data_IF_309389338170
#
_entry.id   IF_309389338170
#
_cell.length_a   1.000
_cell.length_b   1.000
_cell.length_c   1.000
_cell.angle_alpha   90.00
_cell.angle_beta   90.00
_cell.angle_gamma   90.00
#
_symmetry.space_group_name_H-M   'P 1'
#
loop_
_entity.id
_entity.type
_entity.pdbx_description
1 polymer ?
#
# COMPACT_ATOMS: atom_id res chain seq x y z
N UNK A 1 -11.65 0.95 17.07
CA UNK A 1 -9.84 0.90 16.60
C UNK A 1 -9.85 2.61 16.12
N UNK A 2 -8.66 2.93 16.49
CA UNK A 2 -7.52 3.68 15.90
C UNK A 2 -7.02 3.63 14.41
N UNK A 3 -6.41 4.95 13.85
CA UNK A 3 -5.28 4.34 12.84
C UNK A 3 -3.98 3.64 13.29
N UNK A 4 -3.54 3.97 14.13
CA UNK A 4 -2.36 3.81 14.79
C UNK A 4 -2.29 2.31 15.05
N UNK A 5 -3.39 1.87 15.93
CA UNK A 5 -3.74 0.61 16.53
C UNK A 5 -4.38 -0.10 14.97
N UNK A 6 -4.52 0.32 14.22
CA UNK A 6 -4.83 -0.79 12.43
C UNK A 6 -3.44 -0.96 12.10
N UNK A 7 -2.72 0.47 12.16
CA UNK A 7 -1.43 0.10 11.77
C UNK A 7 -0.52 -0.86 12.38
N UNK A 8 -0.32 -0.84 13.46
CA UNK A 8 0.34 -1.88 14.17
C UNK A 8 0.00 -3.56 14.32
N UNK A 9 -1.24 -2.98 14.35
CA UNK A 9 -1.96 -4.76 13.78
C UNK A 9 -1.52 -5.29 12.72
N UNK A 10 -2.14 -4.27 11.46
CA UNK A 10 -1.21 -4.92 10.35
C UNK A 10 0.03 -5.16 10.49
N UNK A 11 0.86 -4.51 10.86
CA UNK A 11 2.50 -5.03 10.86
C UNK A 11 2.72 -6.10 11.38
N UNK A 12 2.11 -6.37 12.52
CA UNK A 12 2.26 -7.51 12.98
C UNK A 12 1.76 -8.92 12.72
N UNK A 13 0.57 -8.93 12.34
CA UNK A 13 0.02 -9.76 11.36
C UNK A 13 0.87 -9.83 10.32
N UNK A 14 1.70 -9.26 9.30
CA UNK A 14 2.32 -9.12 8.24
C UNK A 14 3.47 -10.03 8.65
N UNK A 15 4.22 -9.45 9.87
CA UNK A 15 5.69 -10.09 10.39
C UNK A 15 5.23 -11.57 10.48
N UNK A 16 4.12 -11.81 11.12
CA UNK A 16 3.64 -12.96 11.70
C UNK A 16 3.59 -14.37 10.45
N UNK A 17 2.65 -13.82 9.56
CA UNK A 17 2.70 -14.30 8.42
C UNK A 17 3.68 -15.20 7.14
N UNK A 18 4.94 -14.38 7.44
CA UNK A 18 6.41 -14.63 6.57
C UNK A 18 7.18 -15.20 7.33
N UNK A 19 7.96 -15.95 8.17
CA UNK A 19 8.76 -16.11 9.05
C UNK A 19 10.18 -15.38 7.98
N UNK A 20 10.62 -14.69 9.66
CA UNK A 20 11.69 -14.28 9.23
C UNK A 20 11.64 -13.12 8.10
N UNK A 21 10.37 -12.47 7.93
CA UNK A 21 10.53 -11.15 7.15
C UNK A 21 10.12 -10.24 7.69
N UNK A 22 10.67 -9.25 7.28
CA UNK A 22 10.53 -7.65 8.29
C UNK A 22 9.24 -6.81 7.89
N UNK A 23 8.15 -6.88 8.88
CA UNK A 23 7.33 -5.58 8.34
C UNK A 23 7.50 -4.16 9.36
N UNK A 24 6.96 -2.88 8.39
CA UNK A 24 7.60 -1.76 9.38
C UNK A 24 6.42 -0.76 9.11
N UNK A 25 6.17 0.04 9.44
CA UNK A 25 5.14 1.71 9.47
C UNK A 25 6.59 2.09 8.62
N UNK A 26 5.75 3.37 7.39
CA UNK A 26 6.52 4.08 7.07
C UNK A 26 5.31 5.33 7.03
N UNK A 27 6.11 6.75 6.52
CA UNK A 27 5.21 7.69 6.21
C UNK A 27 5.17 8.73 7.17
N UNK A 28 3.98 9.25 7.21
CA UNK A 28 3.64 9.98 8.46
C UNK A 28 3.15 9.60 9.41
N UNK A 29 2.86 8.10 9.71
CA UNK A 29 2.29 7.27 10.89
C UNK A 29 3.46 7.33 11.81
N UNK A 30 4.88 6.50 10.80
CA UNK A 30 5.95 6.64 11.61
C UNK A 30 6.67 7.80 11.85
N UNK A 31 6.99 8.42 10.96
CA UNK A 31 7.23 10.01 11.38
C UNK A 31 6.29 10.60 12.80
N UNK A 32 5.49 10.37 13.46
CA UNK A 32 4.41 11.12 13.83
C UNK A 32 4.29 12.11 13.65
N UNK A 33 3.53 12.33 12.41
CA UNK A 33 3.23 13.51 12.13
C UNK A 33 1.84 13.32 10.99
N UNK A 34 1.35 12.16 11.48
CA UNK A 34 0.16 12.14 10.84
C UNK A 34 -0.97 12.98 11.12
N UNK A 35 -2.08 13.62 10.15
CA UNK A 35 -2.90 13.95 10.00
C UNK A 35 -4.17 13.44 10.11
N UNK A 36 -5.34 14.03 9.36
CA UNK A 36 -7.04 13.49 9.32
C UNK A 36 -6.70 12.91 8.01
N UNK A 37 -5.92 13.67 6.97
CA UNK A 37 -6.13 13.48 5.55
C UNK A 37 -5.10 11.76 5.54
N UNK A 38 -4.67 11.13 6.34
CA UNK A 38 -3.00 10.79 6.24
C UNK A 38 -3.70 9.01 6.12
N UNK A 39 -2.98 7.96 5.15
CA UNK A 39 -3.33 6.98 4.98
C UNK A 39 -1.95 5.74 5.48
N UNK A 40 -1.90 4.67 5.50
CA UNK A 40 -1.07 3.82 6.20
C UNK A 40 -0.06 3.52 5.66
N UNK A 41 1.09 3.44 5.60
CA UNK A 41 2.26 3.51 4.86
C UNK A 41 2.84 2.29 5.31
N UNK A 42 2.94 0.98 4.99
CA UNK A 42 3.68 -0.16 5.34
C UNK A 42 4.69 -1.04 4.12
N UNK A 43 5.88 -0.96 4.85
CA UNK A 43 6.85 -1.79 4.34
C UNK A 43 7.00 -3.07 4.40
N UNK A 44 6.79 -4.37 3.99
CA UNK A 44 6.92 -5.67 4.24
C UNK A 44 7.97 -6.37 3.48
N UNK A 45 9.57 -6.40 3.44
CA UNK A 45 10.59 -6.76 3.43
C UNK A 45 10.32 -8.29 3.70
N UNK A 46 10.08 -9.28 1.89
CA UNK A 46 10.31 -11.06 2.71
C UNK A 46 11.42 -11.43 1.80
N UNK A 47 11.78 -12.82 1.95
CA UNK A 47 12.80 -13.16 1.37
C UNK A 47 12.94 -13.63 -0.08
N UNK A 48 13.97 -13.29 -0.62
CA UNK A 48 13.58 -13.73 -2.19
C UNK A 48 12.98 -15.21 -2.60
N UNK A 49 12.23 -14.92 -3.42
CA UNK A 49 11.45 -16.13 -4.10
C UNK A 49 10.22 -16.56 -3.27
N UNK A 50 9.86 -15.66 -2.19
CA UNK A 50 8.80 -15.27 -2.02
C UNK A 50 7.29 -14.29 -2.18
N UNK A 51 7.98 -13.33 -2.96
CA UNK A 51 6.99 -12.43 -3.30
C UNK A 51 5.46 -12.67 -3.79
N UNK A 52 5.44 -13.89 -4.62
CA UNK A 52 4.12 -13.97 -5.31
C UNK A 52 3.27 -14.81 -4.77
N UNK A 53 3.68 -15.60 -3.49
CA UNK A 53 3.24 -16.42 -2.40
C UNK A 53 2.58 -15.64 -1.26
N UNK A 54 3.34 -14.68 -0.80
CA UNK A 54 3.07 -13.38 0.15
C UNK A 54 1.92 -12.88 -0.63
N UNK A 55 2.59 -12.42 -1.49
CA UNK A 55 1.30 -11.43 -2.22
C UNK A 55 -0.01 -11.74 -2.36
N UNK A 56 -0.04 -13.16 -2.80
CA UNK A 56 -1.58 -14.09 -3.02
C UNK A 56 -2.11 -14.13 -1.49
N UNK A 57 -1.25 -14.80 -0.91
CA UNK A 57 -1.77 -14.45 0.57
C UNK A 57 -2.12 -13.28 1.40
N UNK A 58 -2.05 -11.74 1.19
CA UNK A 58 -2.15 -10.67 1.99
C UNK A 58 -3.53 -10.51 2.17
N UNK A 59 -4.69 -10.66 1.40
CA UNK A 59 -5.74 -10.66 1.98
C UNK A 59 -6.24 -11.40 2.92
N UNK A 60 -5.53 -12.77 2.88
CA UNK A 60 -6.10 -13.46 3.81
C UNK A 60 -5.81 -13.19 5.66
N UNK A 61 -4.24 -12.54 5.12
CA UNK A 61 -3.55 -12.10 6.33
C UNK A 61 -4.41 -11.08 6.96
N UNK A 62 -4.41 -10.06 5.75
CA UNK A 62 -5.06 -8.87 6.78
C UNK A 62 -6.52 -8.60 7.10
N UNK A 63 -7.17 -9.61 6.59
CA UNK A 63 -8.42 -10.10 7.15
C UNK A 63 -8.45 -10.63 8.54
N UNK A 64 -7.66 -10.87 9.26
CA UNK A 64 -7.24 -11.54 10.52
C UNK A 64 -7.12 -10.14 11.34
N UNK A 65 -7.19 -9.16 11.04
CA UNK A 65 -6.78 -8.05 11.52
C UNK A 65 -7.81 -7.15 11.63
N UNK A 66 -8.81 -6.74 10.34
CA UNK A 66 -9.97 -6.26 10.06
C UNK A 66 -10.63 -6.48 8.76
N UNK A 67 -11.60 -6.40 8.64
CA UNK A 67 -12.27 -6.90 7.19
C UNK A 67 -11.76 -6.21 6.01
N UNK A 68 -11.71 -6.96 5.03
CA UNK A 68 -10.63 -6.53 3.61
C UNK A 68 -11.83 -5.90 2.56
N UNK A 69 -12.68 -4.60 2.63
CA UNK A 69 -13.12 -4.43 1.41
C UNK A 69 -12.64 -4.63 -0.29
N UNK A 70 -11.63 -4.17 -0.16
CA UNK A 70 -10.27 -4.22 -1.95
C UNK A 70 -8.89 -4.25 -1.51
N UNK A 71 -8.36 -5.12 -2.23
CA UNK A 71 -6.95 -5.18 -2.57
C UNK A 71 -6.61 -5.30 -4.15
N UNK A 72 -5.65 -4.07 -3.99
CA UNK A 72 -5.55 -3.66 -5.47
C UNK A 72 -3.87 -3.72 -5.78
N UNK A 73 -3.31 -4.11 -7.02
CA UNK A 73 -1.91 -3.73 -7.36
C UNK A 73 -1.52 -2.83 -8.26
N UNK A 74 -0.89 -2.14 -7.47
CA UNK A 74 -0.27 -0.40 -8.29
C UNK A 74 0.14 -0.91 -9.84
N UNK A 75 -0.46 -0.48 -10.90
CA UNK A 75 0.29 -0.52 -12.36
C UNK A 75 1.84 -0.45 -12.36
N UNK A 76 2.41 0.23 -11.40
CA UNK A 76 3.84 0.63 -11.65
C UNK A 76 5.07 -0.09 -11.24
N UNK A 77 4.00 -1.59 -10.44
CA UNK A 77 4.86 -2.56 -10.10
C UNK A 77 4.03 -4.04 -10.43
N UNK A 78 3.26 -3.97 -11.29
CA UNK A 78 2.17 -5.05 -11.47
C UNK A 78 3.01 -6.37 -12.03
N UNK A 79 4.00 -6.51 -12.59
CA UNK A 79 4.95 -7.56 -13.02
C UNK A 79 6.20 -7.72 -12.77
N UNK A 80 6.40 -6.68 -11.78
CA UNK A 80 7.76 -7.00 -11.10
C UNK A 80 7.98 -7.52 -10.29
N UNK A 81 9.11 -8.60 -10.51
CA UNK A 81 9.63 -10.14 -9.90
C UNK A 81 9.86 -9.75 -8.71
N UNK A 82 10.01 -9.17 -8.51
CA UNK A 82 10.93 -8.30 -6.61
C UNK A 82 9.81 -7.42 -6.21
N UNK A 83 9.05 -6.62 -6.35
CA UNK A 83 8.35 -5.62 -5.45
C UNK A 83 7.16 -5.62 -5.96
N UNK A 84 6.06 -5.51 -5.25
CA UNK A 84 5.02 -5.43 -5.53
C UNK A 84 4.43 -4.32 -4.37
N UNK A 85 3.24 -3.17 -5.85
CA UNK A 85 2.68 -2.08 -4.57
C UNK A 85 1.47 -2.16 -4.11
N UNK A 86 0.83 -2.75 -3.13
CA UNK A 86 -0.72 -2.58 -3.16
C UNK A 86 -1.42 -1.88 -2.46
N UNK A 87 -2.45 -1.52 -2.90
CA UNK A 87 -3.31 -0.67 -2.45
C UNK A 87 -4.65 -1.35 -1.60
N UNK A 88 -5.01 -1.16 -0.24
CA UNK A 88 -5.91 -2.09 0.22
C UNK A 88 -7.05 -1.35 1.22
N UNK A 89 -8.11 -1.32 0.89
CA UNK A 89 -9.22 -0.60 1.29
C UNK A 89 -10.17 -1.52 2.92
N UNK A 90 -9.67 -1.24 3.93
CA UNK A 90 -10.64 -2.06 5.02
C UNK A 90 -12.47 -1.54 4.73
N UNK A 91 -13.02 -2.35 5.71
CA UNK A 91 -14.45 -2.37 5.43
C UNK A 91 -14.47 -0.96 6.71
N UNK A 92 -15.51 -0.65 7.01
CA UNK A 92 -15.97 0.34 8.27
C UNK A 92 -14.88 0.98 8.95
N UNK A 93 -13.60 1.54 8.29
CA UNK A 93 -12.82 2.66 8.65
C UNK A 93 -13.20 4.12 7.48
N UNK A 94 -12.64 4.93 8.36
CA UNK A 94 -12.34 6.27 7.51
C UNK A 94 -12.06 5.90 6.46
N UNK A 95 -12.66 6.68 5.21
CA UNK A 95 -12.31 6.99 3.65
C UNK A 95 -10.55 6.97 3.50
N UNK A 96 -9.72 7.75 4.12
CA UNK A 96 -8.53 8.20 4.24
C UNK A 96 -7.29 7.35 4.49
N UNK A 97 -8.19 5.86 5.56
CA UNK A 97 -7.05 5.44 6.45
C UNK A 97 -6.83 3.94 4.98
N UNK A 98 -6.52 4.17 3.76
CA UNK A 98 -6.07 3.68 2.80
C UNK A 98 -5.06 2.95 3.38
N UNK A 99 -4.07 1.54 2.88
CA UNK A 99 -2.94 0.83 3.73
C UNK A 99 -2.65 0.69 1.96
N UNK A 100 -1.73 1.31 2.22
CA UNK A 100 -0.84 1.36 1.02
C UNK A 100 0.83 0.05 1.27
N UNK A 101 0.42 -0.37 1.04
CA UNK A 101 1.62 -1.47 1.05
C UNK A 101 2.41 -2.17 0.32
N UNK A 102 3.93 -1.93 0.48
CA UNK A 102 4.82 -2.08 -0.22
C UNK A 102 5.62 -3.64 0.25
N UNK A 103 5.42 -4.23 -1.02
CA UNK A 103 6.00 -5.46 -0.65
C UNK A 103 7.00 -6.04 -1.54
N UNK A 104 8.26 -6.16 -0.80
CA UNK A 104 9.46 -6.09 -1.72
C UNK A 104 10.45 -7.81 -1.56
N UNK A 105 11.06 -8.18 -2.04
CA UNK A 105 12.49 -9.51 -1.81
C UNK A 105 13.26 -8.35 -1.16
N UNK A 106 14.01 -9.25 -0.36
CA UNK A 106 15.34 -8.71 0.69
C UNK A 106 16.89 -8.31 -0.09
N UNK A 107 16.65 -9.19 -1.67
CA UNK A 107 17.51 -8.50 -2.77
C UNK A 107 17.28 -7.43 -3.52
N UNK A 108 16.11 -6.82 -3.35
CA UNK A 108 15.09 -5.70 -4.30
C UNK A 108 16.14 -4.41 -4.39
N UNK A 109 16.06 -4.15 -5.60
CA UNK A 109 16.69 -2.97 -6.41
C UNK A 109 16.11 -1.52 -5.50
N UNK A 110 16.53 -0.55 -4.91
CA UNK A 110 16.62 0.75 -4.80
C UNK A 110 16.13 1.56 -5.82
N UNK A 111 16.36 1.17 -7.22
CA UNK A 111 16.62 2.04 -8.05
C UNK A 111 14.97 2.35 -8.77
N UNK A 112 15.07 3.11 -9.86
CA UNK A 112 14.11 2.91 -10.41
C UNK A 112 13.62 1.74 -11.16
N UNK A 113 12.04 1.67 -10.87
CA UNK A 113 12.05 0.52 -12.24
C UNK A 113 11.43 0.34 -13.56
N UNK A 114 12.15 -1.07 -13.99
CA UNK A 114 12.02 -1.04 -15.69
C UNK A 114 10.60 -0.99 -15.79
N UNK A 115 10.17 0.21 -16.59
CA UNK A 115 8.74 0.28 -17.65
C UNK A 115 8.23 -1.29 -18.04
N UNK A 116 8.90 -2.08 -18.33
CA UNK A 116 8.53 -3.79 -18.74
C UNK A 116 7.76 -4.16 -18.14
N UNK A 117 7.82 -4.09 -16.61
CA UNK A 117 7.21 -4.37 -15.11
C UNK A 117 5.64 -3.60 -14.97
N UNK A 118 5.53 -2.60 -15.75
CA UNK A 118 3.99 -1.86 -15.30
C UNK A 118 2.66 -2.91 -16.04
N UNK A 119 1.70 -2.67 -15.54
CA UNK A 119 0.42 -3.08 -15.99
C UNK A 119 0.38 -2.72 -17.34
N UNK A 120 -0.56 -3.29 -18.40
CA UNK A 120 -0.75 -3.66 -19.51
C UNK A 120 -2.01 -2.74 -19.23
N UNK A 121 -2.53 -1.85 -20.24
CA UNK A 121 -4.02 -0.99 -20.13
C UNK A 121 -5.22 -1.56 -19.38
N UNK A 122 -5.73 -3.67 -19.72
CA UNK A 122 -6.09 -3.57 -19.65
C UNK A 122 -5.88 -4.62 -17.80
N UNK A 123 -5.28 -4.96 -17.52
CA UNK A 123 -4.66 -5.55 -16.20
C UNK A 123 -5.09 -4.44 -15.23
N UNK A 124 -5.51 -3.30 -15.18
CA UNK A 124 -5.64 -2.32 -14.12
C UNK A 124 -7.09 -1.79 -14.19
N UNK A 125 -7.44 -1.20 -13.27
CA UNK A 125 -8.93 -0.51 -13.08
C UNK A 125 -8.73 0.80 -13.00
N UNK A 126 -8.77 1.13 -14.41
CA UNK A 126 -8.93 2.82 -14.46
C UNK A 126 -9.66 3.59 -13.57
N UNK A 127 -11.12 3.38 -13.33
CA UNK A 127 -11.98 4.22 -12.57
C UNK A 127 -11.39 4.76 -11.12
N UNK A 128 -11.07 3.23 -10.75
CA UNK A 128 -10.33 3.12 -9.40
C UNK A 128 -8.95 4.13 -8.79
N UNK A 129 -8.40 3.93 -9.97
CA UNK A 129 -7.33 4.75 -10.17
C UNK A 129 -7.46 5.84 -10.04
N UNK A 130 -8.43 6.47 -11.03
CA UNK A 130 -9.21 8.04 -10.93
C UNK A 130 -9.19 8.32 -9.14
N UNK A 131 -10.28 7.05 -8.65
CA UNK A 131 -10.60 7.68 -7.17
C UNK A 131 -9.39 7.59 -6.17
N UNK A 132 -8.32 7.17 -6.56
CA UNK A 132 -6.79 7.06 -5.91
C UNK A 132 -6.47 8.75 -6.07
N UNK A 133 -6.45 8.95 -7.09
CA UNK A 133 -5.67 10.39 -7.44
C UNK A 133 -6.65 11.41 -7.29
N UNK A 134 -8.13 11.28 -7.25
CA UNK A 134 -9.18 12.27 -6.14
C UNK A 134 -9.21 12.35 -5.00
N UNK A 135 -8.93 11.27 -4.32
CA UNK A 135 -8.31 11.37 -2.91
C UNK A 135 -6.92 11.98 -2.35
N UNK A 136 -5.76 11.45 -3.60
CA UNK A 136 -4.67 12.27 -3.40
C UNK A 136 -4.68 13.56 -3.67
N UNK A 137 -5.96 14.46 -4.51
CA UNK A 137 -6.12 15.37 -4.56
C UNK A 137 -6.73 16.33 -3.37
N UNK A 138 -7.78 15.19 -2.95
CA UNK A 138 -8.18 16.27 -1.55
C UNK A 138 -7.06 16.49 -0.39
N UNK A 139 -6.22 15.51 -0.80
CA UNK A 139 -4.65 15.48 0.68
C UNK A 139 -4.30 16.91 0.57
N UNK A 140 -3.88 16.82 -1.01
CA UNK A 140 -2.85 17.87 -1.26
C UNK A 140 -3.28 19.05 -0.88
N UNK A 141 -5.09 19.36 -1.28
CA UNK A 141 -5.84 20.42 -0.76
C UNK A 141 -5.71 20.53 0.17
N UNK A 142 -6.07 19.73 0.90
CA UNK A 142 -6.33 19.84 2.43
C UNK A 142 -4.84 20.65 3.10
N UNK A 143 -3.97 20.48 2.76
CA UNK A 143 -2.38 20.80 3.08
C UNK A 143 -2.15 21.82 2.49
N UNK A 144 -2.40 22.41 1.53
CA UNK A 144 -2.16 23.90 0.92
C UNK A 144 -1.04 22.90 -0.35
N UNK A 145 -1.36 21.99 -0.88
CA UNK A 145 -0.37 21.68 -2.20
C UNK A 145 -1.17 21.87 -3.46
N UNK A 146 -1.45 22.55 -3.77
CA UNK A 146 -2.35 23.02 -4.83
C UNK A 146 -1.52 22.69 -6.23
N UNK A 147 -0.62 22.74 -6.57
CA UNK A 147 0.40 21.71 -7.27
C UNK A 147 0.43 20.64 -7.07
N UNK A 148 0.35 19.90 -6.62
CA UNK A 148 0.45 18.75 -6.47
C UNK A 148 -1.49 18.21 -6.38
N UNK A 149 -2.10 18.40 -6.29
CA UNK A 149 -3.86 18.41 -6.29
C UNK A 149 -3.46 18.31 -8.10
N UNK A 150 -3.47 19.39 -8.61
CA UNK A 150 -3.52 19.71 -10.23
C UNK A 150 -3.04 18.53 -10.84
N UNK A 151 -1.48 18.49 -10.49
CA UNK A 151 -1.19 16.73 -10.96
C UNK A 151 -1.76 15.79 -11.10
N UNK A 152 -2.75 15.69 -10.33
CA UNK A 152 -3.63 14.21 -9.73
C UNK A 152 -4.64 14.49 -10.92
N UNK A 153 -5.43 15.32 -11.36
CA UNK A 153 -6.58 15.55 -11.64
C UNK A 153 -6.75 15.33 -13.44
#
# INVERSE_FOLDING_TARGET
MTRAQLADAVVTALAAACPSSVARLRGSLAAGTADAFSDIDVEWVVRDGRLVSCVADVRAVLERVHPVAAVRTSPDFFHSPQRRLLFVRFSDVPLFWWLDLAVWEASAATGPDDPSTHARDDEWSRPASALANALGAIKAVARGHLDDANGLL
#
